data_IF_382862048990
#
_entry.id   IF_382862048990
#
_cell.length_a   1.000
_cell.length_b   1.000
_cell.length_c   1.000
_cell.angle_alpha   90.00
_cell.angle_beta   90.00
_cell.angle_gamma   90.00
#
_symmetry.space_group_name_H-M   'P 1'
#
loop_
_entity.id
_entity.type
_entity.pdbx_description
1 polymer ?
#
# COMPACT_ATOMS: atom_id res chain seq x y z
N UNK A 1 -37.22 34.12 28.43
CA UNK A 1 -36.79 33.34 27.44
C UNK A 1 -35.50 32.79 27.18
N UNK A 2 -34.95 33.64 27.56
CA UNK A 2 -33.07 33.42 27.60
C UNK A 2 -32.78 32.04 28.86
N UNK A 3 -33.18 31.89 30.04
CA UNK A 3 -33.01 30.58 31.07
C UNK A 3 -33.26 29.53 29.88
N UNK A 4 -34.23 29.32 29.10
CA UNK A 4 -34.79 27.81 28.63
C UNK A 4 -33.97 27.26 27.42
N UNK A 5 -33.05 28.49 26.21
CA UNK A 5 -32.22 28.02 25.47
C UNK A 5 -30.81 27.39 26.30
N UNK A 6 -30.41 27.99 27.34
CA UNK A 6 -29.53 27.59 28.06
C UNK A 6 -29.93 26.12 28.72
N UNK A 7 -30.79 25.73 29.18
CA UNK A 7 -31.04 24.06 29.35
C UNK A 7 -31.22 23.39 28.46
N UNK A 8 -31.41 23.77 27.21
CA UNK A 8 -31.90 22.82 26.01
C UNK A 8 -30.21 22.13 25.76
N UNK A 9 -29.19 23.27 25.26
CA UNK A 9 -27.99 23.35 25.34
C UNK A 9 -26.98 22.73 25.72
N UNK A 10 -27.62 22.46 27.28
CA UNK A 10 -26.88 21.58 28.41
C UNK A 10 -27.38 20.19 28.55
N UNK A 11 -28.41 19.82 28.09
CA UNK A 11 -29.39 18.61 27.60
C UNK A 11 -28.66 18.07 26.29
N UNK A 12 -28.04 18.98 25.26
CA UNK A 12 -27.77 18.29 24.32
C UNK A 12 -26.48 17.71 24.16
N UNK A 13 -25.54 18.27 25.20
CA UNK A 13 -24.08 18.16 25.32
C UNK A 13 -24.30 16.75 26.32
N UNK A 14 -25.39 16.55 27.20
CA UNK A 14 -25.26 15.51 28.05
C UNK A 14 -25.73 14.28 26.94
N UNK A 15 -26.63 14.41 26.08
CA UNK A 15 -27.03 13.37 25.49
C UNK A 15 -25.85 12.82 24.11
N UNK A 16 -24.93 13.67 23.36
CA UNK A 16 -23.91 13.47 23.17
C UNK A 16 -22.96 12.53 23.84
N UNK A 17 -22.56 12.35 25.03
CA UNK A 17 -21.71 11.33 25.89
C UNK A 17 -21.97 9.84 26.02
N UNK A 18 -23.89 9.69 26.03
CA UNK A 18 -24.23 8.42 26.28
C UNK A 18 -24.00 7.41 24.92
N UNK A 19 -23.81 7.74 23.99
CA UNK A 19 -23.61 6.89 22.83
C UNK A 19 -22.54 6.31 22.34
N UNK A 20 -21.32 6.02 23.28
CA UNK A 20 -20.05 5.17 23.37
C UNK A 20 -20.62 3.86 23.56
N UNK A 21 -21.08 3.90 22.42
CA UNK A 21 -21.48 2.22 22.49
C UNK A 21 -19.33 1.20 22.56
N UNK A 22 -19.75 0.30 23.34
CA UNK A 22 -18.36 -0.71 23.57
C UNK A 22 -18.70 -1.62 22.82
N UNK A 23 -18.01 -1.23 21.23
CA UNK A 23 -17.93 -2.02 20.63
C UNK A 23 -16.82 -3.05 21.27
N UNK A 24 -17.40 -4.28 21.05
CA UNK A 24 -16.37 -5.80 21.41
C UNK A 24 -14.76 -5.41 20.44
N UNK A 25 -13.84 -5.52 21.63
CA UNK A 25 -12.36 -4.88 21.11
C UNK A 25 -12.35 -6.48 19.98
N UNK A 26 -12.48 -6.21 18.46
CA UNK A 26 -12.51 -6.85 17.56
C UNK A 26 -10.72 -7.01 17.48
N UNK A 27 -9.84 -8.27 17.65
CA UNK A 27 -8.96 -8.26 17.59
C UNK A 27 -8.04 -7.27 15.90
N UNK A 28 -9.21 -7.76 15.17
CA UNK A 28 -8.33 -6.92 13.86
C UNK A 28 -7.47 -5.13 13.48
N UNK A 29 -6.38 -5.89 13.63
CA UNK A 29 -5.70 -4.17 13.69
C UNK A 29 -5.52 -3.53 12.38
N UNK A 30 -6.47 -2.31 12.80
CA UNK A 30 -7.06 -1.61 11.78
C UNK A 30 -5.74 -0.58 11.46
N UNK A 31 -5.15 -0.57 9.97
CA UNK A 31 -4.26 -0.09 9.10
C UNK A 31 -5.20 1.80 9.11
N UNK A 32 -4.23 2.53 9.03
CA UNK A 32 -4.06 3.67 8.27
C UNK A 32 -4.81 4.04 7.12
N UNK A 33 -5.34 4.43 6.63
CA UNK A 33 -5.58 4.15 4.96
C UNK A 33 -5.66 5.31 4.09
N UNK A 34 -5.18 6.10 4.99
CA UNK A 34 -5.95 7.53 4.51
C UNK A 34 -5.09 8.13 3.83
N UNK A 35 -3.47 7.72 3.53
CA UNK A 35 -2.78 8.07 2.52
C UNK A 35 -2.84 7.23 1.19
N UNK A 36 -3.73 7.88 0.55
CA UNK A 36 -3.91 7.40 -0.86
C UNK A 36 -2.67 7.88 -1.79
N UNK A 37 -2.10 6.94 -3.23
CA UNK A 37 -0.60 7.16 -3.62
C UNK A 37 -2.00 7.92 -4.90
N UNK A 38 -1.35 8.82 -5.77
CA UNK A 38 -1.99 9.15 -7.24
C UNK A 38 -1.76 8.49 -7.80
N UNK A 39 -2.85 8.07 -8.84
CA UNK A 39 -3.38 7.20 -9.81
C UNK A 39 -3.56 8.28 -11.15
N UNK A 40 -2.20 8.21 -12.13
CA UNK A 40 -2.46 8.72 -13.55
C UNK A 40 -3.18 8.91 -14.16
N UNK A 41 -3.76 7.43 -14.59
CA UNK A 41 -4.57 7.20 -15.74
C UNK A 41 -5.75 7.84 -15.37
N UNK A 42 -6.24 7.43 -13.79
CA UNK A 42 -7.29 7.61 -13.24
C UNK A 42 -7.52 9.02 -13.10
N UNK A 43 -6.49 10.02 -12.70
CA UNK A 43 -6.20 11.41 -13.24
C UNK A 43 -6.76 12.04 -14.08
N UNK A 44 -6.36 11.39 -15.24
CA UNK A 44 -6.51 12.08 -16.88
C UNK A 44 -8.06 11.36 -17.11
N UNK A 45 -8.73 10.81 -16.50
CA UNK A 45 -10.43 10.25 -17.19
C UNK A 45 -11.25 11.28 -15.70
N UNK A 46 -10.43 11.67 -14.85
CA UNK A 46 -11.39 11.94 -13.81
C UNK A 46 -11.85 11.04 -12.80
N UNK A 47 -11.42 9.57 -12.67
CA UNK A 47 -12.30 8.87 -11.48
C UNK A 47 -11.75 9.07 -10.11
N UNK A 48 -12.21 9.08 -8.89
CA UNK A 48 -12.42 9.17 -7.28
C UNK A 48 -11.29 8.12 -7.02
N UNK A 49 -10.42 8.30 -5.88
CA UNK A 49 -9.37 7.38 -5.28
C UNK A 49 -9.75 6.68 -4.81
N UNK A 50 -11.57 6.30 -4.45
CA UNK A 50 -12.22 5.53 -4.15
C UNK A 50 -12.40 4.06 -5.08
N UNK A 51 -12.45 4.37 -6.81
CA UNK A 51 -12.89 3.52 -7.57
C UNK A 51 -12.09 3.42 -8.01
N UNK A 52 -11.10 3.34 -7.60
CA UNK A 52 -9.69 2.44 -8.30
C UNK A 52 -9.19 1.62 -7.53
N UNK A 53 -9.20 0.77 -8.09
CA UNK A 53 -8.87 -0.77 -7.92
C UNK A 53 -7.06 -1.16 -8.12
N UNK A 54 -6.75 -1.48 -6.77
CA UNK A 54 -5.52 -1.67 -6.23
C UNK A 54 -4.98 -3.18 -5.99
N UNK A 55 -5.19 -4.09 -6.72
CA UNK A 55 -4.87 -5.59 -6.05
C UNK A 55 -3.48 -5.80 -5.82
N UNK A 56 -3.01 -6.22 -4.78
CA UNK A 56 -2.07 -6.84 -3.78
C UNK A 56 -1.49 -8.09 -4.68
N UNK A 57 -1.98 -8.80 -5.33
CA UNK A 57 -1.47 -10.24 -5.57
C UNK A 57 -2.68 -10.44 -7.11
N UNK A 58 -2.40 -11.64 -7.46
CA UNK A 58 -2.27 -12.09 -8.70
C UNK A 58 -4.04 -12.60 -8.56
N UNK A 59 -4.53 -13.15 -7.46
CA UNK A 59 -6.20 -13.72 -6.85
C UNK A 59 -6.92 -11.79 -7.36
N UNK A 60 -6.59 -11.44 -6.37
CA UNK A 60 -7.14 -9.92 -6.25
C UNK A 60 -7.39 -9.40 -7.73
N UNK A 61 -6.14 -9.09 -8.70
CA UNK A 61 -6.57 -8.76 -9.87
C UNK A 61 -7.63 -9.59 -10.44
N UNK A 62 -7.09 -10.61 -10.56
CA UNK A 62 -8.11 -11.18 -11.51
C UNK A 62 -9.59 -11.87 -10.36
N UNK A 63 -9.81 -11.31 -9.92
CA UNK A 63 -11.74 -11.10 -9.11
C UNK A 63 -12.22 -10.20 -9.89
N UNK A 64 -11.37 -9.03 -9.68
CA UNK A 64 -11.33 -7.62 -9.82
C UNK A 64 -11.69 -7.18 -11.42
N UNK A 65 -11.33 -7.87 -12.25
CA UNK A 65 -10.93 -7.93 -13.46
C UNK A 65 -12.45 -8.56 -13.77
N UNK A 66 -12.43 -10.27 -13.45
CA UNK A 66 -13.78 -10.53 -13.72
C UNK A 66 -15.14 -9.78 -12.94
N UNK A 67 -15.00 -9.07 -12.06
CA UNK A 67 -16.17 -8.17 -11.49
C UNK A 67 -16.65 -7.73 -12.70
N UNK A 68 -15.33 -6.89 -13.16
CA UNK A 68 -15.36 -5.43 -13.99
C UNK A 68 -16.05 -5.93 -15.58
N UNK A 69 -15.60 -7.51 -16.16
CA UNK A 69 -16.30 -7.73 -17.47
C UNK A 69 -17.27 -8.83 -17.23
N UNK A 70 -17.48 -8.78 -16.15
CA UNK A 70 -19.10 -9.48 -16.02
C UNK A 70 -18.90 -11.03 -16.25
N UNK A 71 -17.81 -11.25 -15.76
CA UNK A 71 -17.02 -13.24 -16.35
C UNK A 71 -16.53 -12.95 -17.32
N UNK A 72 -15.90 -12.10 -17.91
CA UNK A 72 -14.85 -11.72 -18.92
C UNK A 72 -15.91 -12.02 -20.35
N UNK A 73 -17.45 -11.90 -20.32
CA UNK A 73 -18.16 -11.74 -21.18
C UNK A 73 -18.16 -10.24 -21.95
N UNK A 74 -17.28 -9.37 -21.47
CA UNK A 74 -17.56 -7.85 -22.13
C UNK A 74 -16.17 -7.27 -21.47
N UNK A 75 -15.88 -6.06 -22.33
CA UNK A 75 -14.91 -5.34 -21.61
C UNK A 75 -15.31 -4.74 -20.61
N UNK A 76 -14.63 -3.75 -19.80
CA UNK A 76 -15.47 -3.11 -18.61
C UNK A 76 -15.53 -1.72 -19.18
N UNK A 77 -16.72 -1.15 -18.66
CA UNK A 77 -17.13 0.04 -18.95
C UNK A 77 -16.69 1.60 -18.37
N UNK A 78 -16.63 0.97 -17.21
CA UNK A 78 -15.73 1.99 -16.37
C UNK A 78 -15.51 1.16 -15.25
N UNK A 79 -13.92 1.32 -15.54
CA UNK A 79 -13.25 0.66 -14.69
C UNK A 79 -11.55 0.94 -14.57
N UNK A 80 -10.95 1.54 -13.44
CA UNK A 80 -9.45 2.24 -13.38
C UNK A 80 -8.91 0.92 -12.25
N UNK A 81 -7.32 0.92 -12.61
CA UNK A 81 -6.83 0.25 -12.11
C UNK A 81 -5.09 0.93 -11.76
N UNK A 82 -4.35 0.25 -10.67
CA UNK A 82 -3.22 0.42 -10.71
C UNK A 82 -2.46 -0.97 -10.23
N UNK A 83 -1.18 -0.96 -11.07
CA UNK A 83 -0.67 -2.63 -10.52
C UNK A 83 0.77 -1.75 -10.48
N UNK A 84 1.39 -2.65 -9.59
CA UNK A 84 2.37 -2.45 -9.02
C UNK A 84 3.24 -4.33 -9.58
N UNK A 85 3.91 -3.96 -10.69
CA UNK A 85 4.42 -5.07 -11.75
C UNK A 85 5.58 -6.23 -10.16
N UNK A 86 6.20 -5.55 -9.75
CA UNK A 86 7.35 -5.94 -8.73
C UNK A 86 6.77 -6.37 -7.52
N UNK A 87 5.81 -6.23 -7.09
CA UNK A 87 5.07 -6.59 -6.17
C UNK A 87 3.99 -7.64 -6.53
N UNK A 88 3.51 -7.16 -7.58
CA UNK A 88 1.62 -8.46 -8.32
C UNK A 88 2.80 -9.74 -8.59
N UNK A 89 4.19 -9.53 -9.63
CA UNK A 89 4.57 -11.03 -10.37
C UNK A 89 5.63 -11.79 -9.17
N UNK A 90 5.56 -11.28 -8.01
CA UNK A 90 6.91 -11.92 -7.25
C UNK A 90 6.32 -13.29 -6.77
N UNK A 91 6.67 -14.35 -7.94
CA UNK A 91 6.52 -15.41 -7.03
C UNK A 91 7.44 -16.39 -7.01
N UNK A 92 8.57 -16.04 -7.14
CA UNK A 92 9.88 -17.55 -6.56
C UNK A 92 10.90 -17.23 -5.86
N UNK A 93 11.14 -15.71 -5.42
CA UNK A 93 12.62 -15.05 -4.93
C UNK A 93 11.96 -13.42 -4.44
N UNK A 94 11.76 -13.41 -3.27
CA UNK A 94 11.09 -12.64 -2.40
C UNK A 94 11.87 -11.46 -2.29
N UNK A 95 13.18 -11.01 -3.44
CA UNK A 95 13.62 -9.85 -2.88
C UNK A 95 14.10 -9.65 -2.15
N UNK A 96 15.11 -8.72 -1.83
CA UNK A 96 15.36 -8.20 0.04
C UNK A 96 14.12 -7.23 0.18
N UNK A 97 13.43 -8.57 0.79
CA UNK A 97 12.22 -7.35 1.59
C UNK A 97 12.71 -7.33 3.04
N UNK A 98 13.74 -7.71 2.97
CA UNK A 98 13.99 -7.25 4.45
C UNK A 98 13.93 -5.51 4.52
N UNK A 99 14.23 -5.13 5.89
CA UNK A 99 14.09 -3.92 6.06
C UNK A 99 15.38 -3.18 5.36
N UNK A 100 16.43 -3.97 4.98
CA UNK A 100 17.44 -3.17 4.44
C UNK A 100 17.03 -3.33 3.09
N UNK A 101 16.90 -3.92 2.17
CA UNK A 101 16.13 -4.09 1.09
C UNK A 101 14.55 -2.98 0.90
N UNK A 102 14.24 -2.82 1.78
CA UNK A 102 12.69 -1.67 1.74
C UNK A 102 13.49 -0.29 2.17
N UNK A 103 14.40 0.06 3.16
CA UNK A 103 15.64 0.92 3.21
C UNK A 103 15.75 1.85 2.13
N UNK A 104 16.41 1.00 1.32
CA UNK A 104 17.33 1.49 -0.37
C UNK A 104 16.75 3.17 -0.60
N UNK A 105 17.07 4.26 -0.58
CA UNK A 105 16.86 5.18 -1.33
C UNK A 105 16.98 6.07 -2.53
N UNK A 106 17.76 5.08 -3.47
CA UNK A 106 17.90 5.56 -4.70
C UNK A 106 18.26 4.05 -5.58
N UNK A 107 18.46 4.24 -6.57
CA UNK A 107 18.80 3.44 -8.05
C UNK A 107 17.61 2.17 -8.54
N UNK A 108 17.78 1.18 -9.33
CA UNK A 108 17.31 0.54 -9.92
C UNK A 108 16.26 -0.17 -9.14
N UNK A 109 16.87 -0.66 -7.75
CA UNK A 109 15.87 -1.21 -6.73
C UNK A 109 14.57 -0.39 -6.71
N UNK A 110 14.84 1.06 -6.28
CA UNK A 110 13.67 2.17 -6.16
C UNK A 110 13.21 1.82 -7.11
N UNK A 111 13.17 2.19 -8.02
CA UNK A 111 12.48 2.12 -9.31
C UNK A 111 11.47 1.09 -9.43
N UNK A 112 12.37 -0.08 -9.43
CA UNK A 112 11.18 -1.49 -9.83
C UNK A 112 10.04 -1.54 -8.57
N UNK A 113 10.54 -1.45 -7.11
CA UNK A 113 9.32 -1.42 -6.58
C UNK A 113 8.65 -0.02 -6.77
N UNK A 114 8.85 1.00 -7.16
CA UNK A 114 7.89 1.99 -7.18
C UNK A 114 7.28 2.25 -8.24
N UNK A 115 7.37 1.78 -9.39
CA UNK A 115 6.40 1.31 -10.79
C UNK A 115 4.98 1.32 -10.25
N UNK A 116 4.42 2.06 -11.06
CA UNK A 116 3.07 1.67 -10.77
C UNK A 116 2.80 1.72 -12.43
N UNK A 117 1.58 0.99 -12.99
CA UNK A 117 1.22 0.83 -13.95
C UNK A 117 -0.20 1.59 -13.78
N UNK A 118 -1.00 2.37 -14.75
CA UNK A 118 -2.18 2.90 -14.16
C UNK A 118 -2.94 2.64 -15.84
N UNK A 119 -4.33 2.12 -15.66
CA UNK A 119 -5.27 1.68 -16.89
C UNK A 119 -6.27 2.36 -16.24
N UNK A 120 -6.72 3.02 -17.06
CA UNK A 120 -8.54 3.38 -16.63
C UNK A 120 -9.25 3.42 -18.53
N UNK A 121 -10.54 3.62 -18.58
CA UNK A 121 -11.51 2.80 -19.10
C UNK A 121 -12.65 3.85 -18.74
N UNK A 122 -13.07 4.47 -19.59
CA UNK A 122 -14.43 5.33 -18.84
C UNK A 122 -15.44 5.15 -20.44
N UNK A 123 -16.32 4.72 -19.95
CA UNK A 123 -18.01 4.82 -20.97
C UNK A 123 -18.46 5.95 -20.55
N UNK A 124 -19.08 7.01 -21.57
CA UNK A 124 -19.29 8.15 -20.73
C UNK A 124 -20.91 8.16 -21.52
N UNK A 125 -21.64 8.81 -20.84
CA UNK A 125 -23.35 8.60 -20.86
C UNK A 125 -23.60 10.46 -21.05
N UNK A 126 -24.94 10.17 -20.84
CA UNK A 126 -25.49 11.82 -21.39
C UNK A 126 -25.39 12.56 -20.03
N UNK A 127 -24.80 12.44 -18.96
CA UNK A 127 -25.13 12.73 -17.18
C UNK A 127 -23.23 13.46 -17.34
N UNK A 128 -22.82 12.92 -17.91
CA UNK A 128 -21.22 13.29 -17.67
C UNK A 128 -20.67 14.59 -18.39
N UNK A 129 -20.83 15.80 -17.88
CA UNK A 129 -21.01 17.60 -18.13
C UNK A 129 -19.56 17.50 -18.71
N UNK A 130 -18.20 16.83 -19.03
CA UNK A 130 -17.01 16.86 -19.36
C UNK A 130 -16.78 16.17 -20.49
N UNK A 131 -17.56 15.04 -20.85
CA UNK A 131 -16.69 14.06 -21.47
C UNK A 131 -17.60 13.82 -23.14
N UNK A 132 -17.89 13.48 -24.08
CA UNK A 132 -18.88 13.37 -24.84
C UNK A 132 -19.50 11.98 -24.88
N UNK A 133 -21.05 11.95 -24.60
CA UNK A 133 -21.48 10.96 -23.95
C UNK A 133 -21.45 9.67 -25.17
N UNK A 134 -21.13 10.02 -26.84
CA UNK A 134 -21.29 8.94 -27.78
C UNK A 134 -19.91 8.50 -27.79
N UNK A 135 -18.58 8.60 -27.29
CA UNK A 135 -17.43 8.75 -26.71
C UNK A 135 -17.00 7.45 -25.69
N UNK A 136 -15.77 6.68 -26.00
CA UNK A 136 -15.45 5.86 -24.52
C UNK A 136 -13.94 6.09 -25.09
N UNK A 137 -13.36 6.62 -22.99
CA UNK A 137 -12.57 7.20 -23.15
C UNK A 137 -11.31 5.67 -22.88
N UNK A 138 -10.19 6.03 -23.30
CA UNK A 138 -9.16 4.76 -22.30
C UNK A 138 -8.06 5.88 -21.76
N UNK A 139 -7.33 5.33 -20.65
CA UNK A 139 -5.59 6.14 -20.35
C UNK A 139 -5.09 5.11 -19.81
N UNK A 140 -3.85 5.30 -20.16
CA UNK A 140 -2.70 4.48 -19.32
C UNK A 140 -1.46 5.96 -19.29
N UNK A 141 -0.91 5.35 -17.79
CA UNK A 141 -0.11 5.90 -17.26
C UNK A 141 0.82 5.16 -16.46
N UNK A 142 2.16 6.09 -15.99
CA UNK A 142 3.40 4.90 -14.93
C UNK A 142 3.52 6.04 -14.08
N UNK A 143 4.15 5.79 -13.09
CA UNK A 143 5.06 6.45 -12.21
C UNK A 143 5.65 5.57 -11.09
N UNK A 144 6.76 6.43 -11.26
CA UNK A 144 7.89 5.27 -10.33
C UNK A 144 8.80 6.50 -9.22
N UNK A 145 9.41 6.46 -8.40
CA UNK A 145 10.21 7.06 -7.40
C UNK A 145 12.23 7.31 -8.18
N UNK A 146 12.32 8.30 -8.77
CA UNK A 146 13.89 8.06 -8.68
C UNK A 146 14.82 7.94 -7.67
N UNK A 147 14.31 9.23 -6.10
CA UNK A 147 14.91 8.82 -5.01
C UNK A 147 13.47 8.81 -4.12
N UNK A 148 13.31 8.30 -3.06
CA UNK A 148 12.49 8.17 -1.83
C UNK A 148 12.43 8.82 -0.94
N UNK A 149 14.22 9.27 -0.88
CA UNK A 149 14.34 9.24 0.71
C UNK A 149 14.64 8.19 1.65
N UNK A 150 15.25 8.79 2.54
CA UNK A 150 15.03 8.08 4.05
C UNK A 150 14.31 7.76 5.01
N UNK A 151 14.02 6.30 5.68
CA UNK A 151 13.28 6.25 6.36
C UNK A 151 13.52 7.93 7.76
N UNK A 152 12.29 8.18 8.71
CA UNK A 152 12.36 9.11 9.63
C UNK A 152 13.40 8.26 10.70
N UNK A 153 13.61 8.98 11.74
CA UNK A 153 14.79 8.74 12.93
C UNK A 153 13.23 7.67 13.57
N UNK A 154 12.26 7.92 14.03
CA UNK A 154 11.29 7.06 14.40
C UNK A 154 10.53 5.80 14.20
N UNK A 155 10.77 5.72 12.64
CA UNK A 155 10.22 4.45 12.04
C UNK A 155 11.53 3.60 11.88
N UNK A 156 13.03 4.54 11.72
CA UNK A 156 14.05 3.36 11.87
C UNK A 156 14.14 2.67 13.32
N UNK A 157 13.92 3.32 14.67
CA UNK A 157 13.91 3.09 15.74
C UNK A 157 12.98 1.99 16.19
N UNK A 158 11.77 1.66 15.31
CA UNK A 158 10.64 1.21 15.54
C UNK A 158 10.63 -0.04 14.87
N UNK A 159 11.19 0.04 13.30
CA UNK A 159 12.01 -1.38 12.71
C UNK A 159 13.23 -1.93 13.20
N UNK A 160 14.29 -1.09 13.98
CA UNK A 160 15.12 -1.70 14.87
C UNK A 160 14.77 -2.44 15.96
N UNK A 161 14.11 -2.06 16.92
CA UNK A 161 13.18 -2.68 17.67
C UNK A 161 12.37 -4.37 17.42
N UNK A 162 11.55 -4.29 16.02
CA UNK A 162 11.10 -5.20 15.69
C UNK A 162 11.90 -6.53 15.41
N UNK A 163 13.33 -5.62 14.56
CA UNK A 163 14.40 -6.71 14.42
C UNK A 163 15.19 -7.08 15.34
N UNK A 164 15.08 -6.65 16.57
CA UNK A 164 15.74 -7.34 17.76
C UNK A 164 14.85 -8.57 18.39
N UNK A 165 13.69 -7.94 18.54
CA UNK A 165 12.54 -8.75 18.94
C UNK A 165 12.13 -10.22 18.29
N UNK A 166 12.47 -9.98 17.19
CA UNK A 166 12.47 -11.29 15.84
C UNK A 166 13.81 -11.97 15.63
N UNK A 167 14.97 -11.31 16.33
CA UNK A 167 16.08 -12.11 16.55
C UNK A 167 16.17 -12.43 18.14
N UNK A 168 16.02 -11.98 18.90
CA UNK A 168 15.37 -12.86 20.29
C UNK A 168 14.53 -13.91 20.50
N UNK A 169 13.29 -13.82 19.55
CA UNK A 169 12.41 -14.72 18.83
C UNK A 169 12.96 -16.33 18.59
N UNK A 170 13.75 -15.92 17.70
CA UNK A 170 14.47 -16.99 16.80
C UNK A 170 15.37 -17.22 17.44
N UNK A 171 16.51 -16.65 18.62
CA UNK A 171 17.63 -17.29 19.06
C UNK A 171 16.33 -18.07 20.15
N UNK A 172 15.38 -17.77 21.07
CA UNK A 172 14.55 -18.67 21.84
C UNK A 172 14.48 -19.92 20.79
N UNK A 173 13.69 -20.02 19.32
CA UNK A 173 13.40 -21.07 18.93
C UNK A 173 14.52 -22.04 18.66
N UNK A 174 15.91 -21.29 18.68
CA UNK A 174 16.59 -22.51 18.20
C UNK A 174 17.31 -22.99 19.61
N UNK A 175 17.25 -22.19 20.39
CA UNK A 175 17.97 -22.63 22.01
C UNK A 175 17.08 -23.76 22.51
N UNK A 176 15.21 -23.62 22.28
CA UNK A 176 14.61 -24.42 22.39
C UNK A 176 14.78 -25.99 21.90
N UNK A 177 15.12 -25.89 20.14
CA UNK A 177 15.31 -26.73 18.81
C UNK A 177 16.57 -27.79 19.92
N UNK A 178 17.49 -27.03 19.65
CA UNK A 178 18.67 -27.51 20.56
C UNK A 178 18.27 -28.44 21.67
N UNK A 179 17.72 -27.80 22.70
CA UNK A 179 17.59 -28.51 24.04
C UNK A 179 16.49 -29.85 23.69
N UNK A 180 15.75 -29.71 22.67
CA UNK A 180 14.96 -30.97 22.06
C UNK A 180 15.98 -32.44 21.50
N UNK A 181 16.84 -31.78 20.54
CA UNK A 181 17.70 -32.84 20.13
C UNK A 181 18.73 -33.32 21.12
N UNK A 182 19.44 -32.10 22.16
CA UNK A 182 20.22 -33.14 22.82
C UNK A 182 19.75 -33.69 24.21
N UNK A 183 18.70 -33.82 24.42
CA UNK A 183 17.75 -34.87 24.99
C UNK A 183 17.34 -35.43 24.09
N UNK A 184 17.24 -36.01 22.92
CA UNK A 184 16.68 -36.98 22.06
C UNK A 184 17.23 -38.33 22.61
N UNK A 185 16.34 -39.01 23.47
CA UNK A 185 16.64 -39.90 24.39
C UNK A 185 17.51 -40.94 23.65
N UNK A 186 18.24 -42.10 24.60
CA UNK A 186 19.73 -42.75 24.44
C UNK A 186 18.60 -44.25 23.38
N UNK A 187 17.21 -44.28 23.72
CA UNK A 187 16.62 -44.81 22.96
C UNK A 187 16.28 -44.53 21.93
N UNK A 188 16.49 -43.59 20.80
CA UNK A 188 16.43 -43.16 19.31
C UNK A 188 17.89 -43.54 19.04
N UNK A 189 18.96 -43.24 19.55
CA UNK A 189 20.30 -43.52 19.52
C UNK A 189 20.61 -45.10 19.38
N UNK A 190 19.62 -45.70 20.15
CA UNK A 190 19.96 -47.25 19.80
C UNK A 190 19.01 -47.52 18.49
N UNK A 191 18.23 -46.76 18.41
CA UNK A 191 17.12 -47.61 16.73
C UNK A 191 18.33 -46.86 16.09
N UNK A 192 18.90 -45.74 15.83
CA UNK A 192 19.55 -45.47 14.80
C UNK A 192 20.83 -46.73 14.41
N UNK A 193 21.16 -47.32 15.78
CA UNK A 193 22.32 -47.95 15.95
C UNK A 193 22.06 -49.56 15.02
N UNK A 194 20.46 -49.64 15.52
CA UNK A 194 19.54 -50.83 14.92
C UNK A 194 19.65 -50.42 13.81
N UNK A 195 19.16 -49.67 12.72
CA UNK A 195 19.09 -48.91 11.70
C UNK A 195 20.24 -49.86 10.60
N UNK A 196 21.39 -49.04 11.25
CA UNK A 196 22.95 -49.15 11.03
C UNK A 196 23.10 -50.57 10.86
N UNK A 197 22.55 -51.76 12.00
CA UNK A 197 22.92 -53.04 12.05
C UNK A 197 22.26 -53.30 10.59
N UNK A 198 21.40 -53.35 10.41
CA UNK A 198 20.29 -53.84 9.19
C UNK A 198 21.00 -54.37 8.23
N UNK A 199 21.75 -53.65 7.49
CA UNK A 199 22.80 -53.91 6.34
C UNK A 199 23.76 -53.96 6.59
N UNK A 200 24.46 -54.78 7.57
CA UNK A 200 25.66 -55.45 8.15
C UNK A 200 25.79 -56.82 7.60
N UNK A 201 26.68 -57.17 6.56
CA UNK A 201 26.78 -58.75 5.60
C UNK A 201 26.53 -58.42 4.68
N UNK A 202 26.01 -57.62 4.13
CA UNK A 202 25.45 -57.40 2.76
C UNK A 202 26.52 -57.04 1.48
N UNK A 203 26.66 -57.50 0.60
CA UNK A 203 27.55 -57.44 -0.50
C UNK A 203 27.09 -56.19 -1.53
N UNK A 204 27.34 -55.15 -1.76
CA UNK A 204 26.97 -54.28 -2.42
C UNK A 204 27.45 -54.14 -3.98
N UNK A 205 28.30 -55.38 -3.92
CA UNK A 205 28.75 -55.95 -5.46
C UNK A 205 28.10 -57.33 -6.05
N UNK A 206 27.29 -57.84 -4.97
CA UNK A 206 26.53 -58.96 -5.52
C UNK A 206 25.49 -58.66 -6.04
N UNK A 207 25.19 -58.95 -7.10
CA UNK A 207 24.45 -58.57 -8.43
C UNK A 207 23.13 -59.95 -8.42
N UNK A 208 23.17 -61.05 -7.92
CA UNK A 208 22.31 -62.21 -7.56
C UNK A 208 21.18 -61.86 -7.50
N UNK A 209 20.45 -62.69 -8.23
CA UNK A 209 18.55 -62.26 -7.94
C UNK A 209 18.16 -62.61 -6.32
N UNK A 210 18.76 -62.93 -5.49
CA UNK A 210 18.16 -63.38 -4.13
C UNK A 210 19.36 -62.46 -3.29
N UNK A 211 20.26 -61.83 -3.82
CA UNK A 211 21.17 -60.36 -3.08
C UNK A 211 20.12 -59.31 -3.38
N UNK A 212 19.69 -59.18 -4.79
CA UNK A 212 18.55 -58.26 -5.02
C UNK A 212 17.48 -58.19 -4.19
N UNK A 213 16.69 -59.22 -4.14
CA UNK A 213 15.33 -59.33 -3.17
C UNK A 213 15.67 -59.07 -1.56
N UNK A 214 17.08 -59.82 -1.10
CA UNK A 214 17.34 -59.64 0.43
C UNK A 214 17.87 -57.64 0.54
N UNK A 215 18.26 -57.08 -0.38
CA UNK A 215 18.47 -56.06 -0.63
C UNK A 215 17.10 -55.05 -0.29
N UNK A 216 16.55 -55.56 -1.24
CA UNK A 216 14.65 -54.76 -1.24
C UNK A 216 14.00 -55.26 0.39
N UNK A 217 14.42 -56.08 0.72
CA UNK A 217 13.72 -56.72 1.88
C UNK A 217 14.44 -55.69 3.06
N UNK A 218 15.41 -55.58 2.67
CA UNK A 218 16.36 -54.48 3.99
C UNK A 218 15.95 -52.98 3.98
N UNK A 219 15.46 -53.23 2.83
CA UNK A 219 15.41 -51.29 2.98
C UNK A 219 14.07 -51.52 3.21
N UNK A 220 12.76 -52.12 2.80
CA UNK A 220 11.44 -52.18 3.14
C UNK A 220 11.41 -51.88 5.14
N UNK A 221 12.34 -53.23 5.67
CA UNK A 221 12.82 -53.03 7.14
C UNK A 221 13.15 -51.72 7.52
N UNK A 222 14.42 -51.38 7.06
CA UNK A 222 14.69 -49.87 7.38
C UNK A 222 13.38 -48.37 7.40
N UNK A 223 13.04 -48.59 6.14
CA UNK A 223 12.14 -47.39 6.15
C UNK A 223 11.06 -47.87 7.28
N UNK A 224 10.28 -49.01 7.48
CA UNK A 224 9.37 -49.10 8.90
C UNK A 224 10.32 -48.14 10.14
N UNK A 225 11.63 -48.55 10.36
CA UNK A 225 12.39 -48.09 11.39
C UNK A 225 12.50 -46.89 11.36
N UNK A 226 12.85 -45.81 10.14
CA UNK A 226 12.72 -44.47 10.44
C UNK A 226 11.34 -43.75 10.28
N UNK A 227 9.97 -44.53 9.83
CA UNK A 227 9.09 -44.20 10.24
C UNK A 227 8.48 -44.26 11.85
N UNK A 228 9.32 -45.19 12.71
CA UNK A 228 9.16 -45.65 13.72
C UNK A 228 10.23 -44.11 14.60
N UNK A 229 11.26 -43.81 14.09
CA UNK A 229 12.38 -43.11 14.38
C UNK A 229 11.69 -41.62 14.68
N UNK A 230 10.86 -40.88 13.52
CA UNK A 230 10.22 -40.13 12.85
C UNK A 230 8.96 -39.74 13.91
N UNK A 231 8.16 -40.38 13.93
CA UNK A 231 6.90 -40.45 14.39
C UNK A 231 6.98 -40.50 16.09
N UNK A 232 8.54 -41.12 16.81
CA UNK A 232 9.11 -41.12 17.87
C UNK A 232 9.32 -39.63 18.37
N UNK A 233 10.06 -39.03 17.70
CA UNK A 233 11.09 -37.54 17.56
C UNK A 233 8.99 -36.75 17.33
N UNK A 234 8.44 -37.12 16.67
CA UNK A 234 6.81 -35.95 16.80
C UNK A 234 6.49 -36.17 18.33
N UNK A 235 6.86 -37.60 18.93
CA UNK A 235 5.80 -37.80 19.95
C UNK A 235 6.71 -36.60 21.34
N UNK A 236 8.04 -37.02 20.80
CA UNK A 236 8.79 -36.08 22.25
C UNK A 236 8.90 -34.85 21.93
N UNK A 237 8.66 -34.43 21.05
CA UNK A 237 8.51 -32.74 20.71
C UNK A 237 7.30 -32.32 21.50
N UNK A 238 6.41 -33.25 20.79
CA UNK A 238 5.03 -33.06 21.17
C UNK A 238 4.73 -32.96 22.96
N UNK A 239 5.41 -33.94 23.40
CA UNK A 239 5.26 -34.07 25.13
C UNK A 239 6.16 -32.76 25.56
N UNK A 240 7.41 -32.67 24.97
CA UNK A 240 8.27 -31.45 25.52
C UNK A 240 7.49 -29.45 25.52
N UNK A 241 6.39 -29.86 24.35
CA UNK A 241 5.86 -28.77 24.35
C UNK A 241 4.57 -28.72 25.14
N UNK A 242 4.36 -30.00 25.44
CA UNK A 242 2.68 -30.33 26.66
C UNK A 242 3.15 -29.98 28.04
N UNK A 243 4.52 -30.93 28.11
CA UNK A 243 5.26 -30.71 30.46
C UNK A 243 5.77 -29.04 30.19
N UNK A 244 6.22 -28.59 29.41
CA UNK A 244 6.78 -26.87 29.22
C UNK A 244 5.02 -26.03 29.58
N UNK A 245 4.45 -26.67 28.77
CA UNK A 245 3.06 -25.82 29.29
C UNK A 245 2.48 -26.43 29.94
N UNK A 246 2.64 -27.41 31.22
CA UNK A 246 1.86 -27.37 32.60
C UNK A 246 2.28 -26.91 34.05
N UNK A 247 3.99 -26.94 33.48
CA UNK A 247 4.87 -26.03 34.58
C UNK A 247 4.66 -24.79 34.72
N UNK A 248 4.03 -24.29 34.17
CA UNK A 248 3.86 -22.45 34.18
C UNK A 248 5.45 -21.97 32.95
N UNK A 249 6.02 -22.64 32.61
CA UNK A 249 7.40 -22.46 31.84
C UNK A 249 7.31 -21.35 31.48
N UNK A 250 8.52 -20.19 31.93
CA UNK A 250 8.71 -18.98 31.29
C UNK A 250 9.29 -18.50 29.80
N UNK A 251 9.24 -19.61 28.73
CA UNK A 251 9.10 -19.52 27.63
C UNK A 251 8.25 -19.00 26.43
N UNK A 252 7.29 -19.92 26.97
CA UNK A 252 6.04 -19.78 26.25
C UNK A 252 5.60 -18.60 26.73
N UNK A 253 5.54 -18.25 27.98
CA UNK A 253 5.15 -16.46 28.23
C UNK A 253 6.07 -15.72 27.66
N UNK A 254 7.32 -15.98 27.23
CA UNK A 254 8.67 -14.84 26.56
C UNK A 254 8.04 -15.33 25.17
N UNK A 255 7.62 -16.25 24.27
CA UNK A 255 7.56 -16.07 22.89
C UNK A 255 6.20 -15.25 23.13
N UNK A 256 4.94 -15.48 23.67
CA UNK A 256 3.60 -14.40 23.86
C UNK A 256 3.89 -13.23 24.29
N UNK A 257 4.21 -12.75 24.90
CA UNK A 257 5.41 -11.35 25.67
C UNK A 257 6.25 -10.66 24.29
N UNK A 258 6.70 -11.79 23.08
CA UNK A 258 7.54 -10.88 22.24
C UNK A 258 6.69 -10.83 21.34
N UNK A 259 5.61 -11.81 20.78
CA UNK A 259 4.68 -11.22 19.57
C UNK A 259 3.83 -10.15 19.95
N UNK A 260 3.37 -10.27 21.56
CA UNK A 260 2.61 -8.66 22.47
C UNK A 260 3.46 -7.40 21.77
N UNK A 261 4.58 -7.71 22.18
CA UNK A 261 5.32 -6.22 22.06
C UNK A 261 5.70 -6.08 20.46
N UNK A 262 5.89 -7.24 19.38
CA UNK A 262 5.96 -7.08 18.17
C UNK A 262 4.46 -6.34 17.70
N UNK A 263 3.17 -6.88 18.08
CA UNK A 263 2.12 -6.52 17.79
C UNK A 263 2.20 -5.21 18.34
N UNK A 264 2.10 -4.80 19.51
CA UNK A 264 1.88 -3.53 20.07
C UNK A 264 2.84 -2.15 18.88
N UNK A 265 4.61 -2.22 18.95
CA UNK A 265 5.14 -1.57 18.08
C UNK A 265 4.27 -1.59 16.33
N UNK A 266 3.66 -2.66 15.86
CA UNK A 266 3.39 -2.94 14.85
C UNK A 266 2.17 -1.83 14.19
N UNK A 267 1.09 -1.93 15.41
CA UNK A 267 -0.04 -1.32 15.44
C UNK A 267 0.18 0.28 15.54
N UNK A 268 1.31 0.72 16.14
CA UNK A 268 1.45 2.15 15.85
C UNK A 268 2.56 2.35 14.71
N UNK A 269 3.04 1.83 14.30
CA UNK A 269 4.19 1.93 12.75
C UNK A 269 3.44 2.61 11.77
N UNK A 270 4.19 3.64 11.51
CA UNK A 270 3.96 4.21 10.32
C UNK A 270 4.81 4.71 9.58
N UNK A 271 5.29 4.29 8.18
CA UNK A 271 6.21 4.22 7.31
C UNK A 271 5.97 5.50 6.56
N UNK A 272 7.08 6.53 7.47
CA UNK A 272 7.30 8.04 6.93
C UNK A 272 8.68 7.96 6.94
N UNK A 273 9.22 8.94 5.27
CA UNK A 273 10.62 9.22 4.73
C UNK A 273 10.53 10.69 4.86
N UNK A 274 12.13 10.82 4.98
CA UNK A 274 12.79 12.34 5.02
C UNK A 274 13.62 12.50 3.93
N UNK A 275 14.24 13.63 4.15
CA UNK A 275 14.92 14.40 2.94
C UNK A 275 14.21 14.01 1.53
N UNK A 276 15.54 13.86 0.50
CA UNK A 276 15.13 14.48 -0.64
C UNK A 276 14.52 13.48 -1.21
N UNK A 277 13.46 13.56 -2.21
CA UNK A 277 12.57 12.62 -2.85
C UNK A 277 12.58 13.47 -4.38
N UNK A 278 12.09 11.93 -5.04
CA UNK A 278 12.32 12.64 -6.67
C UNK A 278 11.22 11.54 -7.29
N UNK A 279 10.19 11.72 -7.76
CA UNK A 279 8.79 11.29 -8.24
C UNK A 279 8.57 11.68 -9.51
N UNK A 280 8.29 10.82 -10.82
CA UNK A 280 8.07 11.28 -11.82
C UNK A 280 6.89 10.31 -11.89
N UNK A 281 5.77 10.90 -12.67
CA UNK A 281 4.79 10.29 -13.19
C UNK A 281 4.42 10.76 -14.90
N UNK A 282 3.13 10.18 -15.35
CA UNK A 282 2.58 10.80 -17.00
C UNK A 282 2.03 9.55 -17.28
N UNK A 283 0.78 10.10 -18.51
CA UNK A 283 0.19 8.96 -18.55
C UNK A 283 -0.41 9.88 -20.35
N UNK A 284 -1.20 9.30 -20.98
CA UNK A 284 -1.73 9.57 -21.86
C UNK A 284 -2.94 9.17 -21.94
N UNK A 285 -4.53 10.00 -22.62
CA UNK A 285 -5.73 9.04 -23.00
C UNK A 285 -6.22 9.55 -24.33
N UNK A 286 -7.02 8.51 -24.93
CA UNK A 286 -7.46 8.87 -26.14
C UNK A 286 -9.07 8.39 -26.19
N UNK A 287 -9.78 9.26 -26.70
CA UNK A 287 -11.07 9.24 -26.92
C UNK A 287 -11.64 8.20 -28.40
N UNK A 288 -12.49 7.22 -28.04
CA UNK A 288 -13.24 6.90 -29.65
C UNK A 288 -14.27 7.22 -29.67
N UNK A 289 -14.35 7.95 -30.44
CA UNK A 289 -15.43 8.57 -31.29
C UNK A 289 -16.98 7.81 -31.38
N UNK A 290 -18.03 7.97 -31.40
CA UNK A 290 -18.81 6.59 -31.34
C UNK A 290 -18.76 5.46 -31.37
N UNK A 291 -18.25 5.30 -30.21
CA UNK A 291 -17.08 3.61 -29.34
C UNK A 291 -16.67 3.33 -30.21
N UNK A 292 -16.17 3.67 -31.78
CA UNK A 292 -15.22 2.61 -32.70
C UNK A 292 -13.76 3.16 -32.08
N UNK A 293 -13.38 1.79 -32.16
CA UNK A 293 -11.60 1.88 -32.11
C UNK A 293 -10.75 2.31 -33.40
N UNK A 294 -11.22 2.36 -34.55
CA UNK A 294 -10.36 2.68 -35.39
C UNK A 294 -10.79 4.68 -35.96
N UNK A 295 -11.70 4.82 -34.90
CA UNK A 295 -12.07 6.15 -34.63
C UNK A 295 -11.37 7.38 -33.39
N UNK A 296 -10.21 7.13 -33.36
CA UNK A 296 -9.62 7.66 -32.05
C UNK A 296 -9.05 8.82 -32.41
N UNK A 297 -9.10 9.60 -31.21
CA UNK A 297 -7.91 10.74 -31.24
C UNK A 297 -7.17 10.81 -29.59
N UNK A 298 -6.22 11.19 -29.58
CA UNK A 298 -5.34 11.83 -27.88
C UNK A 298 -6.53 12.94 -27.21
N UNK A 299 -6.87 12.20 -26.48
CA UNK A 299 -7.64 13.13 -25.60
C UNK A 299 -7.02 14.44 -24.76
N UNK A 300 -6.28 13.74 -24.17
CA UNK A 300 -4.94 14.65 -22.97
C UNK A 300 -3.82 13.65 -23.14
N UNK A 301 -2.62 14.46 -22.50
CA UNK A 301 -1.40 13.61 -21.92
C UNK A 301 -0.90 14.43 -21.21
N UNK A 302 -0.03 14.49 -20.32
CA UNK A 302 0.96 14.62 -19.26
C UNK A 302 2.04 13.87 -18.90
N UNK A 303 3.12 14.64 -18.42
CA UNK A 303 4.22 14.25 -17.59
C UNK A 303 4.32 15.34 -16.70
N UNK A 304 4.68 14.51 -15.33
CA UNK A 304 5.15 15.65 -14.37
C UNK A 304 6.46 15.07 -13.59
N UNK A 305 6.86 16.11 -12.83
CA UNK A 305 8.05 15.42 -11.82
C UNK A 305 8.00 16.04 -10.63
N UNK A 306 8.07 15.49 -9.36
CA UNK A 306 7.81 15.93 -8.66
C UNK A 306 8.90 16.04 -7.38
N UNK A 307 9.72 17.15 -6.98
CA UNK A 307 10.82 17.10 -5.73
C UNK A 307 10.06 16.99 -4.87
N UNK A 308 11.22 16.93 -3.73
CA UNK A 308 10.65 17.28 -2.09
C UNK A 308 11.97 17.28 -1.13
N UNK A 309 11.78 17.50 0.09
CA UNK A 309 12.47 17.94 0.80
C UNK A 309 11.76 18.18 2.16
N UNK A 310 11.85 16.60 2.93
CA UNK A 310 10.82 16.76 4.25
C UNK A 310 12.36 16.63 5.21
N UNK A 311 12.43 17.37 6.18
CA UNK A 311 13.12 17.81 7.29
C UNK A 311 11.79 17.26 8.92
N UNK A 312 12.68 16.47 9.30
CA UNK A 312 11.73 15.73 10.40
C UNK A 312 10.78 16.13 11.26
N UNK A 313 12.02 17.55 11.70
CA UNK A 313 11.04 18.13 12.80
C UNK A 313 10.43 19.45 12.16
N UNK A 314 10.28 20.16 11.31
CA UNK A 314 9.77 21.43 11.12
C UNK A 314 9.17 21.45 9.49
N UNK A 315 8.61 20.55 8.87
CA UNK A 315 8.27 20.13 7.45
C UNK A 315 8.46 19.65 6.37
N UNK A 316 7.90 20.11 4.77
CA UNK A 316 8.28 19.31 3.58
C UNK A 316 7.96 20.55 3.04
N UNK A 317 8.75 20.54 2.09
CA UNK A 317 9.10 21.44 1.08
C UNK A 317 8.85 20.47 -0.72
N UNK A 318 7.78 20.70 -1.30
CA UNK A 318 7.94 20.22 -2.51
C UNK A 318 7.42 20.94 -3.66
N UNK A 319 8.29 20.91 -4.70
CA UNK A 319 7.74 21.63 -6.14
C UNK A 319 7.54 20.07 -6.96
N UNK A 320 6.76 21.10 -8.30
CA UNK A 320 6.41 20.22 -8.75
C UNK A 320 6.61 20.94 -10.61
N UNK A 321 6.92 20.25 -11.42
CA UNK A 321 6.84 20.50 -12.86
C UNK A 321 6.28 20.15 -13.86
N UNK A 322 5.05 20.23 -13.93
CA UNK A 322 4.00 19.10 -14.98
C UNK A 322 4.03 20.15 -16.30
N UNK A 323 4.01 18.95 -17.44
CA UNK A 323 3.84 19.58 -18.95
C UNK A 323 2.22 18.87 -19.18
N UNK A 324 1.83 19.64 -19.83
CA UNK A 324 0.09 19.11 -19.87
C UNK A 324 -0.26 19.21 -21.63
N UNK A 325 -0.63 18.34 -22.56
CA UNK A 325 -1.20 18.17 -23.93
C UNK A 325 -2.39 18.44 -23.79
N UNK A 326 -2.92 19.08 -24.39
CA UNK A 326 -4.91 19.28 -24.61
C UNK A 326 -5.63 18.97 -22.96
N UNK A 327 -5.16 19.54 -22.12
CA UNK A 327 -5.93 19.21 -20.88
C UNK A 327 -7.43 19.80 -20.75
N UNK A 328 -8.11 18.97 -20.68
CA UNK A 328 -9.45 19.01 -20.02
C UNK A 328 -10.39 20.57 -19.92
N UNK A 329 -9.28 21.37 -19.23
CA UNK A 329 -10.39 22.58 -18.93
C UNK A 329 -9.03 24.11 -19.62
N UNK A 330 -10.09 24.85 -19.99
CA UNK A 330 -8.60 26.36 -20.21
C UNK A 330 -8.70 26.89 -19.48
N UNK A 331 -7.27 27.41 -19.26
CA UNK A 331 -6.55 28.08 -18.46
C UNK A 331 -6.98 29.75 -17.60
N UNK A 332 -8.37 29.36 -18.18
CA UNK A 332 -8.81 31.19 -17.28
C UNK A 332 -10.66 30.53 -17.23
N UNK A 333 -11.09 29.63 -17.16
CA UNK A 333 -12.41 28.91 -17.29
C UNK A 333 -12.38 27.68 -16.74
N UNK A 334 -11.82 27.54 -15.41
CA UNK A 334 -12.18 25.51 -14.88
C UNK A 334 -13.42 25.14 -15.03
N UNK A 335 -14.75 26.05 -15.77
CA UNK A 335 -15.71 25.44 -15.37
C UNK A 335 -16.41 25.02 -16.85
N UNK A 336 -15.06 26.03 -17.96
CA UNK A 336 -15.17 25.41 -19.49
C UNK A 336 -14.36 24.24 -19.83
N UNK A 337 -14.83 23.19 -20.54
CA UNK A 337 -14.42 22.19 -21.30
C UNK A 337 -13.43 23.04 -22.78
N UNK A 338 -12.31 22.24 -22.92
CA UNK A 338 -11.42 22.80 -23.80
C UNK A 338 -11.81 22.83 -25.25
N UNK A 339 -12.20 23.36 -25.96
CA UNK A 339 -13.14 23.39 -27.01
C UNK A 339 -11.76 23.47 -27.95
N UNK A 340 -10.78 24.29 -27.64
CA UNK A 340 -9.20 24.46 -28.24
C UNK A 340 -8.41 23.64 -28.70
N UNK A 341 -8.38 22.37 -29.58
CA UNK A 341 -8.19 21.33 -29.80
C UNK A 341 -6.44 21.70 -29.97
N UNK A 342 -5.60 21.29 -28.95
CA UNK A 342 -4.20 21.17 -29.18
C UNK A 342 -3.49 22.27 -28.26
N UNK A 343 -4.18 22.75 -27.05
CA UNK A 343 -3.84 23.94 -25.96
C UNK A 343 -2.14 22.94 -25.01
N UNK A 344 -1.56 23.34 -25.20
CA UNK A 344 0.25 22.81 -24.17
C UNK A 344 0.04 23.78 -22.81
N UNK A 345 0.49 22.86 -22.14
CA UNK A 345 0.61 23.89 -20.75
C UNK A 345 1.70 23.12 -20.35
N UNK A 346 3.20 24.46 -19.21
CA UNK A 346 3.55 24.27 -17.98
C UNK A 346 3.03 25.10 -17.22
N UNK A 347 3.09 23.70 -15.89
CA UNK A 347 2.73 24.00 -14.87
C UNK A 347 4.10 23.75 -13.92
N UNK A 348 4.45 25.22 -13.26
CA UNK A 348 5.36 25.18 -11.72
C UNK A 348 4.76 25.24 -10.84
N UNK A 349 5.60 24.62 -9.70
CA UNK A 349 4.96 24.92 -8.36
C UNK A 349 5.53 24.66 -7.49
N UNK A 350 5.00 25.42 -5.90
CA UNK A 350 5.64 25.10 -4.57
C UNK A 350 4.69 24.74 -3.99
N UNK A 351 4.93 24.01 -2.69
CA UNK A 351 3.89 23.79 -1.89
C UNK A 351 4.90 23.18 -0.30
N UNK A 352 4.82 24.45 0.84
CA UNK A 352 5.16 24.21 1.93
C UNK A 352 4.25 23.51 2.81
N UNK A 353 4.81 22.35 3.34
CA UNK A 353 4.09 21.45 4.69
C UNK A 353 4.40 22.10 5.76
N UNK A 354 3.83 22.76 6.73
CA UNK A 354 4.34 22.92 8.35
C UNK A 354 3.98 21.51 9.01
N UNK A 355 4.59 20.77 9.60
CA UNK A 355 4.02 19.89 10.50
C UNK A 355 5.71 19.19 10.64
N UNK A 356 5.51 18.33 11.46
CA UNK A 356 6.56 17.27 12.03
C UNK A 356 6.41 15.84 11.10
N UNK A 357 7.45 14.83 11.04
CA UNK A 357 7.00 13.80 9.77
C UNK A 357 6.17 12.93 10.89
N UNK A 358 5.02 12.62 10.82
CA UNK A 358 3.44 11.87 11.14
C UNK A 358 2.74 12.81 12.44
N UNK A 359 2.95 14.48 12.51
CA UNK A 359 2.28 15.01 12.86
C UNK A 359 0.68 15.10 13.11
N UNK A 360 -0.50 14.62 13.77
CA UNK A 360 -1.68 15.13 13.68
C UNK A 360 -2.13 16.28 13.01
N UNK A 361 -1.51 17.55 12.99
CA UNK A 361 -2.00 18.60 12.55
C UNK A 361 -1.06 18.85 11.35
N UNK A 362 -1.06 18.81 10.41
CA UNK A 362 -0.21 19.87 9.38
C UNK A 362 -1.07 20.69 8.66
N UNK A 363 -0.59 22.33 7.97
CA UNK A 363 -0.69 23.08 7.55
C UNK A 363 0.03 23.28 5.84
N UNK A 364 -0.56 23.53 5.29
CA UNK A 364 0.23 23.84 4.19
C UNK A 364 0.03 25.11 3.21
N UNK A 365 0.86 25.65 2.47
CA UNK A 365 0.42 26.79 1.70
C UNK A 365 0.76 26.57 0.37
N UNK A 366 0.26 26.10 -0.68
CA UNK A 366 0.91 25.60 -2.14
C UNK A 366 0.12 27.06 -3.05
N UNK A 367 1.11 26.95 -4.01
CA UNK A 367 1.27 27.76 -5.12
C UNK A 367 1.87 27.53 -6.18
N UNK A 368 0.77 27.70 -7.67
CA UNK A 368 1.35 26.68 -8.94
C UNK A 368 1.01 28.16 -9.93
N UNK A 369 1.97 28.24 -10.90
CA UNK A 369 1.77 28.76 -11.76
C UNK A 369 1.48 28.10 -12.75
N UNK A 370 0.74 28.46 -14.19
CA UNK A 370 0.65 27.66 -14.75
C UNK A 370 0.89 28.64 -16.44
N UNK A 371 1.66 28.49 -17.42
CA UNK A 371 2.03 28.76 -18.20
C UNK A 371 1.34 28.10 -19.69
N UNK A 372 0.25 29.18 -20.48
CA UNK A 372 0.29 28.46 -22.15
C UNK A 372 1.61 28.68 -22.71
N UNK A 373 1.63 27.55 -23.61
CA UNK A 373 3.00 27.42 -24.47
C UNK A 373 2.30 27.75 -26.24
N UNK A 374 1.13 27.33 -26.64
CA UNK A 374 0.65 27.35 -27.54
C UNK A 374 -0.01 28.99 -27.86
N UNK A 375 0.48 29.58 -29.04
CA UNK A 375 0.62 30.97 -29.77
C UNK A 375 -1.48 31.12 -29.50
N UNK A 376 -1.64 32.37 -29.29
CA UNK A 376 -2.53 32.82 -29.64
C UNK A 376 -3.95 32.49 -28.79
N UNK A 377 -4.33 31.85 -27.79
CA UNK A 377 -5.33 32.07 -27.20
C UNK A 377 -5.57 32.18 -25.76
N UNK A 378 -4.77 32.48 -24.53
CA UNK A 378 -4.99 32.61 -23.13
C UNK A 378 -3.64 32.94 -22.62
N UNK A 379 -3.86 33.79 -21.27
CA UNK A 379 -2.96 34.16 -20.49
C UNK A 379 -2.70 33.38 -19.26
N UNK A 380 -1.44 33.39 -18.91
CA UNK A 380 -0.88 32.22 -17.91
C UNK A 380 -1.41 33.02 -16.87
N UNK A 381 -1.94 31.76 -15.99
CA UNK A 381 -2.80 31.95 -14.45
C UNK A 381 -2.10 31.34 -13.72
N UNK A 382 -2.72 31.36 -12.09
CA UNK A 382 -1.84 31.34 -10.71
C UNK A 382 -2.73 30.40 -9.73
N UNK A 383 -2.47 29.06 -8.70
CA UNK A 383 -3.28 29.26 -8.00
C UNK A 383 -2.31 29.48 -6.91
N UNK A 384 -3.42 29.64 -5.62
CA UNK A 384 -2.68 29.96 -4.39
C UNK A 384 -3.70 29.33 -3.33
N UNK A 385 -3.35 28.18 -2.47
CA UNK A 385 -4.26 27.72 -1.64
C UNK A 385 -3.59 27.63 0.06
N UNK A 386 -4.21 27.60 1.05
CA UNK A 386 -4.17 27.14 1.99
C UNK A 386 -4.97 25.92 2.48
N UNK A 387 -4.31 25.33 3.06
CA UNK A 387 -4.61 23.79 3.94
C UNK A 387 -4.48 23.40 5.55
N UNK A 388 -5.51 23.75 5.46
CA UNK A 388 -5.17 22.62 7.67
C UNK A 388 -5.84 21.80 7.47
N UNK A 389 -5.11 20.34 8.37
CA UNK A 389 -5.45 18.56 8.51
C UNK A 389 -5.11 18.54 9.98
N UNK A 390 -6.45 17.96 10.54
CA UNK A 390 -6.22 17.61 11.32
C UNK A 390 -6.95 16.19 11.75
N UNK A 391 -5.90 15.36 12.04
CA UNK A 391 -5.96 13.97 12.64
C UNK A 391 -6.91 13.93 14.19
N UNK A 392 -8.76 13.70 14.02
CA UNK A 392 -9.27 13.31 15.41
C UNK A 392 -8.92 12.13 16.16
N UNK A 393 -9.13 11.19 15.12
CA UNK A 393 -8.80 9.59 15.47
C UNK A 393 -8.02 9.09 14.60
N UNK A 394 -8.33 7.87 14.54
CA UNK A 394 -7.60 6.48 13.42
C UNK A 394 -8.44 6.42 12.55
N UNK A 395 -8.16 6.93 11.20
CA UNK A 395 -8.72 7.47 9.98
C UNK A 395 -9.68 8.35 10.18
N UNK A 396 -9.81 9.24 10.67
CA UNK A 396 -11.07 10.63 10.49
C UNK A 396 -9.66 11.12 10.63
N UNK A 397 -10.56 12.38 9.66
CA UNK A 397 -9.81 13.34 9.72
C UNK A 397 -10.47 15.13 9.14
N UNK A 398 -10.57 15.39 9.71
CA UNK A 398 -10.97 17.31 9.90
C UNK A 398 -10.19 18.03 8.53
N UNK A 399 -10.51 18.62 7.24
CA UNK A 399 -9.63 19.33 6.90
C UNK A 399 -10.26 20.85 6.72
N UNK A 400 -9.36 21.57 6.15
CA UNK A 400 -10.01 23.12 5.79
C UNK A 400 -9.06 23.21 4.81
N UNK A 401 -9.90 23.94 3.33
CA UNK A 401 -9.03 24.63 2.71
C UNK A 401 -9.55 25.84 2.46
N UNK A 402 -8.54 26.68 1.85
CA UNK A 402 -8.82 28.02 1.72
C UNK A 402 -7.86 28.53 0.55
N UNK A 403 -8.72 29.14 -0.12
CA UNK A 403 -7.76 29.55 -1.79
C UNK A 403 -8.57 30.58 -2.73
N UNK A 404 -7.49 30.83 -4.33
CA UNK A 404 -7.89 30.94 -5.31
C UNK A 404 -7.38 29.64 -5.84
N UNK A 405 -8.79 29.88 -7.17
CA UNK A 405 -8.32 28.59 -8.18
C UNK A 405 -7.59 29.97 -9.55
N UNK A 406 -7.37 28.85 -10.95
CA UNK A 406 -6.83 29.58 -11.93
C UNK A 406 -7.96 30.54 -12.34
N UNK A 407 -9.30 29.98 -12.14
CA UNK A 407 -10.34 30.99 -13.01
C UNK A 407 -10.17 32.31 -13.33
N UNK A 408 -9.97 32.82 -11.82
CA UNK A 408 -9.43 34.65 -12.08
C UNK A 408 -10.93 35.51 -11.87
N UNK A 409 -11.60 35.02 -12.48
CA UNK A 409 -13.44 35.50 -12.76
C UNK A 409 -13.89 36.49 -11.08
N UNK A 410 -13.87 37.69 -11.37
CA UNK A 410 -14.41 38.69 -10.17
C UNK A 410 -16.03 38.52 -10.53
N UNK A 411 -16.83 37.85 -9.98
CA UNK A 411 -18.54 38.24 -9.91
C UNK A 411 -18.66 38.36 -8.59
N UNK A 412 -19.79 39.00 -8.25
CA UNK A 412 -19.95 40.21 -7.41
C UNK A 412 -19.94 39.35 -5.23
N UNK A 413 -19.49 37.74 -5.60
CA UNK A 413 -19.24 36.89 -4.35
C UNK A 413 -17.92 36.51 -4.53
N UNK A 414 -16.90 37.29 -5.13
CA UNK A 414 -15.49 36.60 -4.45
C UNK A 414 -14.66 35.55 -5.44
N UNK A 415 -13.33 35.43 -5.47
CA UNK A 415 -12.29 34.58 -6.01
C UNK A 415 -11.92 33.75 -5.26
N UNK A 416 -12.45 33.63 -4.41
CA UNK A 416 -12.07 32.60 -2.80
C UNK A 416 -13.12 31.03 -2.32
N UNK A 417 -12.01 30.17 -2.37
CA UNK A 417 -12.64 28.69 -2.27
C UNK A 417 -12.34 28.75 -0.63
N UNK A 418 -13.56 28.80 -0.03
CA UNK A 418 -13.60 27.97 1.51
C UNK A 418 -14.38 26.42 1.61
N UNK A 419 -13.58 25.53 1.75
CA UNK A 419 -14.07 24.32 2.29
C UNK A 419 -13.37 23.76 3.34
N UNK A 420 -14.86 23.14 4.42
CA UNK A 420 -14.43 22.58 5.80
C UNK A 420 -14.99 20.97 5.38
N UNK A 421 -14.26 20.05 5.42
CA UNK A 421 -14.44 18.72 4.95
C UNK A 421 -14.05 17.74 6.28
N UNK A 422 -15.03 16.77 6.71
CA UNK A 422 -15.11 15.72 7.65
C UNK A 422 -14.60 14.54 6.80
N UNK A 423 -13.60 13.92 7.27
CA UNK A 423 -13.34 12.59 5.92
C UNK A 423 -12.91 11.66 6.97
N UNK A 424 -13.95 10.26 6.92
CA UNK A 424 -13.87 8.98 7.22
C UNK A 424 -13.48 8.24 6.42
N UNK A 425 -12.36 7.26 6.92
CA UNK A 425 -11.99 5.91 6.23
C UNK A 425 -12.68 4.63 6.74
N UNK A 426 -13.37 4.02 6.59
CA UNK A 426 -13.90 2.84 7.02
C UNK A 426 -12.64 1.92 6.67
N UNK A 427 -11.78 1.53 7.93
CA UNK A 427 -10.79 0.53 7.89
C UNK A 427 -11.54 -0.77 7.11
N UNK A 428 -10.77 -1.48 6.49
CA UNK A 428 -10.90 -2.31 6.16
C UNK A 428 -10.17 -3.47 6.53
N UNK A 429 -10.90 -4.22 7.83
CA UNK A 429 -10.12 -5.28 8.49
C UNK A 429 -10.18 -6.80 7.30
N UNK A 430 -8.65 -6.60 6.35
CA UNK A 430 -8.42 -7.89 5.61
C UNK A 430 -6.95 -8.29 6.82
#
# INVERSE_FOLDING_TARGET
MKKIATRFILVFFLFTNLALIAQEKDNSEEFDLLKAPISPASNLLGFSQSDIDKPTDVSAFMTSLQTATNSFSQLPSNYAIDIAPFWLFKKDNPGDISTKGLSNSSGEKVVKQTLVLSFAVKNTDSISNNFDPASTYAAFGFRFSIYRGEYDSKTKNQLTAIALLQQEKLKLMKDNHMEVYENLPLEIDSLKKVRKAIFIGIDPNDTSDDNTKLVELLYKKADKLDSIISLKIQILLDDNISSKTKNGDSDLNKFERIDTKIKQLASQFQLARVNFTWDIAGGISAEFRNKNFNNSKVYNSGIWTTFGYTWEKSGSLLGLVRYLYNPDKIFALDNQVNEMNNVSTIDTGVRYIIGKSQSKFNCSIEAIYRSALSKNTTNSSWRLMANADYAILKNQKLTFSFGRNYDGTTSKDGNLIAALGLVFGFGNSR
#
